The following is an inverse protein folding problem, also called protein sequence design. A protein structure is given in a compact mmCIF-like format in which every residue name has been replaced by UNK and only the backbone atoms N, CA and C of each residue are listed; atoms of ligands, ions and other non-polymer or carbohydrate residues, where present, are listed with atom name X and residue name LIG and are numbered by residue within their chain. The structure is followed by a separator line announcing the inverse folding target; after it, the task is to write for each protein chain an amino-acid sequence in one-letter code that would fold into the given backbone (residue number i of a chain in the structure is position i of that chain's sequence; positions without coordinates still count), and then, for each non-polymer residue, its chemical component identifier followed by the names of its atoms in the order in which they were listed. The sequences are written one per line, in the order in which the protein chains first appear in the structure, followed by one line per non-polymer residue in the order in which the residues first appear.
data_IF_297422879223
#
_entry.id   IF_297422879223
#
_cell.length_a   1.000
_cell.length_b   1.000
_cell.length_c   1.000
_cell.angle_alpha   90.00
_cell.angle_beta   90.00
_cell.angle_gamma   90.00
#
_symmetry.space_group_name_H-M   'P 1'
#
loop_
_entity.id
_entity.type
_entity.pdbx_description
1 polymer ?
#
# COMPACT_ATOMS: atom_id res chain seq x y z
N UNK A 1 -3.03 14.96 15.90
CA UNK A 1 -2.47 13.70 15.69
C UNK A 1 -4.01 12.58 16.16
N UNK A 2 -4.58 13.15 17.48
CA UNK A 2 -5.00 11.62 17.97
C UNK A 2 -6.29 11.76 17.07
N UNK A 3 -6.92 12.53 17.16
CA UNK A 3 -8.56 13.27 16.30
C UNK A 3 -8.51 12.38 15.34
N UNK A 4 -7.33 12.52 14.04
CA UNK A 4 -7.15 12.22 13.12
C UNK A 4 -6.62 10.30 13.00
N UNK A 5 -6.33 10.00 13.73
CA UNK A 5 -6.12 8.33 13.81
C UNK A 5 -7.36 8.18 14.28
N UNK A 6 -7.94 8.43 15.11
CA UNK A 6 -9.34 7.86 15.63
C UNK A 6 -10.43 8.21 14.40
N UNK A 7 -10.25 8.90 13.73
CA UNK A 7 -11.02 8.50 12.03
C UNK A 7 -10.63 7.66 11.49
N UNK A 8 -9.32 7.63 11.51
CA UNK A 8 -8.20 6.44 10.50
C UNK A 8 -9.15 4.78 10.85
N UNK A 9 -8.57 4.95 12.14
CA UNK A 9 -9.53 3.40 12.99
C UNK A 9 -10.89 3.23 12.68
N UNK A 10 -11.59 4.19 12.65
CA UNK A 10 -12.85 4.37 12.54
C UNK A 10 -13.36 3.66 11.04
N UNK A 11 -12.45 4.78 10.00
CA UNK A 11 -12.82 3.88 8.45
C UNK A 11 -12.41 3.49 8.68
N UNK A 12 -11.38 2.26 8.91
CA UNK A 12 -10.52 0.80 8.38
C UNK A 12 -11.52 0.25 9.17
N UNK A 13 -12.16 0.42 9.78
CA UNK A 13 -13.70 -0.61 10.90
C UNK A 13 -14.49 -0.65 10.05
N UNK A 14 -14.85 0.52 9.37
CA UNK A 14 -16.06 0.37 8.49
C UNK A 14 -15.91 -0.34 7.33
N UNK A 15 -14.58 0.10 6.80
CA UNK A 15 -14.24 -0.70 5.27
C UNK A 15 -14.42 -2.14 5.29
N UNK A 16 -13.68 -2.42 6.93
CA UNK A 16 -13.79 -3.58 6.83
C UNK A 16 -15.16 -4.60 6.78
N UNK A 17 -15.81 -4.15 7.59
CA UNK A 17 -17.61 -4.48 8.25
C UNK A 17 -18.06 -4.08 6.99
N UNK A 18 -17.77 -3.54 5.55
CA UNK A 18 -18.62 -3.41 4.43
C UNK A 18 -18.03 -4.44 3.60
N UNK A 19 -16.45 -4.91 3.37
CA UNK A 19 -15.95 -6.34 2.94
C UNK A 19 -16.22 -7.40 3.57
N UNK A 20 -16.61 -8.13 5.15
CA UNK A 20 -17.46 -8.98 5.65
C UNK A 20 -18.82 -8.95 5.52
N UNK A 21 -19.43 -7.90 5.11
CA UNK A 21 -21.01 -8.18 4.67
C UNK A 21 -21.18 -8.17 3.38
N UNK A 22 -20.03 -8.17 2.62
CA UNK A 22 -20.25 -8.06 1.12
C UNK A 22 -21.04 -6.90 0.33
N UNK A 23 -20.82 -5.63 1.35
CA UNK A 23 -21.34 -4.24 0.78
C UNK A 23 -20.80 -3.03 -0.01
N UNK A 24 -21.09 -2.28 -0.79
CA UNK A 24 -20.31 -1.41 -1.46
C UNK A 24 -19.68 -0.31 -0.71
N UNK A 25 -19.27 0.42 -0.99
CA UNK A 25 -18.92 1.26 -0.20
C UNK A 25 -19.91 3.38 -0.64
N UNK A 26 -20.90 2.72 -1.52
CA UNK A 26 -22.14 3.18 -1.69
C UNK A 26 -21.52 4.43 -2.99
N UNK A 27 -22.04 5.87 -2.87
CA UNK A 27 -21.87 6.28 -4.00
C UNK A 27 -20.27 7.23 -4.65
N UNK A 28 -20.50 7.59 -5.87
CA UNK A 28 -18.84 7.59 -6.41
C UNK A 28 -18.20 8.82 -5.80
N UNK A 29 -18.68 9.56 -5.28
CA UNK A 29 -18.05 10.43 -3.95
C UNK A 29 -17.62 10.56 -3.16
N UNK A 30 -18.48 9.62 -1.91
CA UNK A 30 -17.99 8.76 -1.35
C UNK A 30 -16.22 8.09 -1.29
N UNK A 31 -16.44 7.45 -2.82
CA UNK A 31 -15.35 7.06 -2.92
C UNK A 31 -14.66 7.89 -2.89
N UNK A 32 -14.86 8.67 -3.79
CA UNK A 32 -13.51 9.58 -4.35
C UNK A 32 -13.11 10.40 -2.86
N UNK A 33 -13.89 11.11 -1.84
CA UNK A 33 -13.53 11.57 -0.82
C UNK A 33 -13.00 10.61 0.16
N UNK A 34 -13.12 9.59 0.20
CA UNK A 34 -12.62 8.72 0.98
C UNK A 34 -10.83 8.41 0.16
N UNK A 35 -10.92 8.31 -0.82
CA UNK A 35 -9.47 7.91 -1.54
C UNK A 35 -8.69 9.40 -1.51
N UNK A 36 -9.36 10.69 -1.57
CA UNK A 36 -8.45 11.69 -1.07
C UNK A 36 -7.97 11.87 0.07
N UNK A 37 -8.69 11.71 1.26
CA UNK A 37 -8.56 11.73 2.60
C UNK A 37 -7.54 10.84 2.72
N UNK A 38 -7.64 9.75 2.41
CA UNK A 38 -6.11 8.64 2.59
C UNK A 38 -5.18 9.06 2.18
N UNK A 39 -5.50 9.27 0.81
CA UNK A 39 -4.24 9.72 0.02
C UNK A 39 -2.93 10.59 0.57
N UNK A 40 -3.91 11.91 1.66
CA UNK A 40 -3.23 12.75 1.57
C UNK A 40 -2.54 12.68 2.90
N UNK A 41 -2.69 11.53 3.86
CA UNK A 41 -2.45 10.95 5.17
C UNK A 41 -1.25 9.91 4.91
N UNK A 42 -1.05 9.63 3.62
CA UNK A 42 0.45 8.77 3.24
C UNK A 42 1.63 9.20 3.82
N UNK A 43 1.75 10.86 3.20
CA UNK A 43 2.86 11.69 3.61
C UNK A 43 2.93 12.61 5.05
N UNK A 44 1.90 12.08 5.85
CA UNK A 44 2.33 12.36 7.23
C UNK A 44 3.19 12.34 7.68
N UNK A 45 3.58 13.38 8.72
CA UNK A 45 4.55 12.83 9.84
C UNK A 45 4.98 11.75 10.92
N UNK A 46 3.18 11.83 11.06
CA UNK A 46 3.15 10.68 11.67
C UNK A 46 3.16 9.05 11.26
N UNK A 47 3.76 8.13 11.83
CA UNK A 47 4.44 7.01 10.79
C UNK A 47 3.31 6.11 11.14
N UNK A 48 2.29 6.01 12.85
CA UNK A 48 1.18 5.72 12.35
C UNK A 48 -0.18 5.98 11.78
N UNK A 49 -0.27 7.21 11.37
CA UNK A 49 -0.94 7.51 10.45
C UNK A 49 -0.82 7.16 9.33
N UNK A 50 0.66 6.98 8.69
CA UNK A 50 1.18 6.54 7.17
C UNK A 50 0.27 5.13 7.33
N UNK A 51 0.88 4.11 8.57
CA UNK A 51 0.25 3.04 8.59
C UNK A 51 -1.68 3.06 8.41
N UNK A 52 -2.14 3.41 9.12
CA UNK A 52 -3.35 3.54 9.14
C UNK A 52 -4.22 3.95 7.73
N UNK A 53 -3.52 5.12 6.90
CA UNK A 53 -3.96 5.30 5.45
C UNK A 53 -3.36 4.26 4.54
N UNK A 54 -2.27 3.33 4.51
CA UNK A 54 -2.34 2.46 3.83
C UNK A 54 -3.05 1.09 4.04
N UNK A 55 -3.14 0.62 5.23
CA UNK A 55 -4.20 0.04 5.40
C UNK A 55 -5.44 -0.10 4.86
N UNK A 56 -6.17 1.59 5.25
CA UNK A 56 -7.17 2.02 4.67
C UNK A 56 -7.26 2.02 3.37
N UNK A 57 -6.32 2.24 2.27
CA UNK A 57 -6.16 2.10 0.87
C UNK A 57 -6.38 0.89 0.28
N UNK A 58 -5.50 -0.37 1.03
CA UNK A 58 -5.71 -1.41 0.31
C UNK A 58 -7.46 -1.99 0.89
N UNK A 59 -7.78 -1.80 2.02
CA UNK A 59 -9.28 -2.02 2.27
C UNK A 59 -10.37 -1.48 1.35
N UNK A 60 -10.08 -0.30 1.12
CA UNK A 60 -10.89 0.80 0.31
C UNK A 60 -10.80 -0.07 -1.11
N UNK A 61 -10.08 -0.18 -1.68
CA UNK A 61 -9.60 -1.27 -3.34
C UNK A 61 -10.40 -2.18 -3.18
N UNK A 62 -10.57 -2.88 -2.07
CA UNK A 62 -10.65 -4.07 -2.01
C UNK A 62 -12.29 -4.38 -1.64
N UNK A 63 -13.27 -3.01 -0.96
CA UNK A 63 -14.41 -2.90 -0.95
C UNK A 63 -15.22 -2.46 -2.30
N UNK A 64 -14.26 -1.70 -3.18
CA UNK A 64 -14.36 -0.73 -4.34
C UNK A 64 -14.81 -2.52 -5.67
N UNK A 65 -13.32 -3.36 -5.01
CA UNK A 65 -13.73 -4.39 -6.26
C UNK A 65 -13.43 -4.39 -7.74
N UNK A 66 -12.70 -3.17 -8.23
CA UNK A 66 -12.71 -2.87 -9.47
C UNK A 66 -11.46 -2.35 -9.54
N UNK A 67 -10.82 -3.78 -10.65
CA UNK A 67 -9.44 -3.62 -11.19
C UNK A 67 -8.93 -2.41 -11.65
N UNK A 68 -9.82 -1.45 -12.37
CA UNK A 68 -9.50 0.00 -12.98
C UNK A 68 -8.85 0.41 -11.52
N UNK A 69 -9.72 0.94 -10.78
CA UNK A 69 -9.66 1.81 -9.54
C UNK A 69 -8.55 1.51 -8.56
N UNK A 70 -8.31 -0.15 -8.55
CA UNK A 70 -7.31 -0.51 -7.61
C UNK A 70 -5.66 -0.09 -8.76
N UNK A 71 -5.85 -0.41 -9.86
CA UNK A 71 -4.57 -0.18 -10.92
C UNK A 71 -4.26 1.73 -10.50
N UNK A 72 -5.42 2.37 -11.00
CA UNK A 72 -5.13 3.75 -10.47
C UNK A 72 -4.38 4.60 -8.85
N UNK A 73 -5.04 3.43 -8.52
CA UNK A 73 -4.21 3.56 -6.71
C UNK A 73 -2.57 3.33 -6.64
N UNK A 74 -2.62 1.64 -7.29
CA UNK A 74 -1.30 1.30 -7.36
C UNK A 74 -0.16 2.95 -8.18
N UNK A 75 -0.64 2.89 -9.62
CA UNK A 75 -0.15 4.30 -10.26
C UNK A 75 0.34 5.44 -9.91
N UNK A 76 -0.81 5.78 -8.57
CA UNK A 76 -0.52 6.90 -8.10
C UNK A 76 0.50 6.90 -7.23
N UNK A 77 0.76 5.81 -6.73
CA UNK A 77 1.37 5.66 -5.51
C UNK A 77 2.98 5.68 -6.28
N UNK A 78 3.02 4.69 -7.67
CA UNK A 78 4.38 5.03 -8.49
C UNK A 78 4.69 6.29 -8.33
N UNK A 79 4.01 7.11 -9.26
CA UNK A 79 4.32 8.62 -9.73
C UNK A 79 4.16 9.26 -8.24
N UNK A 80 4.63 9.45 -7.51
CA UNK A 80 4.65 9.75 -5.82
C UNK A 80 6.13 9.29 -5.50
N UNK A 81 6.53 8.17 -5.87
CA UNK A 81 7.55 7.34 -5.15
C UNK A 81 8.83 8.32 -6.32
N UNK A 82 8.08 7.68 -7.31
CA UNK A 82 9.28 8.71 -8.27
C UNK A 82 9.66 10.21 -8.20
N UNK A 83 8.70 10.89 -7.87
CA UNK A 83 8.75 12.17 -7.14
C UNK A 83 9.35 12.41 -6.18
N UNK A 84 9.21 11.87 -5.23
CA UNK A 84 9.76 11.83 -3.49
C UNK A 84 10.89 11.81 -3.23
N UNK A 85 11.38 12.93 -2.43
CA UNK A 85 12.86 12.89 -1.97
C UNK A 85 12.46 13.17 -0.29
N UNK A 86 11.70 12.92 0.73
CA UNK A 86 11.45 13.06 1.86
C UNK A 86 11.09 11.60 2.37
N UNK A 87 11.35 11.19 3.52
CA UNK A 87 11.50 9.71 3.99
C UNK A 87 10.18 9.40 4.20
N UNK A 88 8.81 10.64 4.55
CA UNK A 88 7.63 10.06 5.08
C UNK A 88 6.69 9.58 3.73
N UNK A 89 7.09 10.36 2.60
CA UNK A 89 6.32 10.17 1.28
C UNK A 89 6.83 8.52 1.13
N UNK A 90 8.02 8.49 0.98
CA UNK A 90 8.43 7.35 0.37
C UNK A 90 8.14 5.84 1.26
N UNK A 91 7.89 6.62 2.41
CA UNK A 91 7.52 5.23 3.63
C UNK A 91 6.19 4.79 3.43
N UNK A 92 5.13 5.90 3.41
CA UNK A 92 3.84 5.78 3.14
C UNK A 92 3.05 4.66 1.69
N UNK A 93 3.92 5.41 0.67
CA UNK A 93 3.69 5.00 -0.63
C UNK A 93 4.19 3.72 -0.72
N UNK A 94 5.42 3.05 0.07
CA UNK A 94 5.73 1.63 -0.22
C UNK A 94 4.79 1.01 0.58
N UNK A 95 4.50 1.68 1.40
CA UNK A 95 3.40 0.39 2.56
C UNK A 95 2.01 0.84 1.46
N UNK A 96 1.67 1.44 1.23
CA UNK A 96 0.34 1.62 0.32
C UNK A 96 0.26 0.73 -1.18
N UNK A 97 1.16 -0.08 -1.50
CA UNK A 97 1.59 -0.82 -2.43
C UNK A 97 1.79 -2.12 -1.53
N UNK A 98 2.02 -2.12 -0.50
CA UNK A 98 1.88 -3.82 0.16
C UNK A 98 0.30 -3.99 0.39
N UNK A 99 0.52 -2.75 1.18
CA UNK A 99 -1.56 -2.93 1.64
C UNK A 99 -2.67 -3.13 0.34
N UNK A 100 -2.37 -2.76 -0.53
CA UNK A 100 -3.05 -2.97 -1.94
C UNK A 100 -2.91 -4.62 -2.49
N UNK A 101 -1.50 -4.73 -2.74
CA UNK A 101 -1.75 -6.12 -3.21
C UNK A 101 -1.95 -7.20 -1.86
N UNK A 102 -1.54 -7.01 -0.66
CA UNK A 102 -2.49 -7.76 0.35
C UNK A 102 -3.87 -7.60 0.61
N UNK A 103 -4.68 -6.79 0.23
CA UNK A 103 -5.88 -6.94 0.65
C UNK A 103 -7.09 -7.50 -0.94
N UNK A 104 -6.32 -6.80 -1.96
CA UNK A 104 -7.01 -6.83 -3.23
C UNK A 104 -5.92 -8.56 -4.01
N UNK A 105 -5.17 -8.98 -3.18
CA UNK A 105 -4.06 -10.17 -4.12
C UNK A 105 -3.05 -9.05 -5.21
N UNK A 106 -2.92 -10.35 -5.67
CA UNK A 106 -2.17 -10.39 -7.58
C UNK A 106 -3.36 -10.19 -8.02
N UNK A 107 -3.63 -8.76 -8.29
CA UNK A 107 -4.97 -8.26 -8.85
C UNK A 107 -4.66 -7.91 -10.67
N UNK A 108 -5.44 -8.88 -11.35
CA UNK A 108 -5.36 -8.55 -13.07
C UNK A 108 -4.38 -8.45 -13.79
N UNK A 109 -3.20 -8.14 -13.38
CA UNK A 109 -1.90 -7.59 -14.33
C UNK A 109 -0.72 -7.89 -13.43
N UNK A 110 0.11 -8.75 -14.10
CA UNK A 110 0.97 -9.77 -13.60
C UNK A 110 2.41 -7.93 -13.78
N UNK A 111 1.95 -7.00 -14.54
CA UNK A 111 2.25 -5.49 -14.95
C UNK A 111 2.52 -4.96 -13.49
N UNK A 112 1.58 -4.51 -13.06
CA UNK A 112 1.31 -3.36 -11.08
C UNK A 112 2.21 -4.34 -10.44
N UNK A 113 2.27 -5.42 -9.91
CA UNK A 113 2.73 -6.33 -9.49
C UNK A 113 4.11 -6.50 -9.28
N UNK A 114 4.71 -6.68 -10.34
CA UNK A 114 6.28 -6.44 -11.13
C UNK A 114 6.91 -4.88 -10.98
N UNK A 115 6.38 -4.41 -11.14
CA UNK A 115 6.54 -2.66 -11.01
C UNK A 115 6.63 -2.34 -9.40
N UNK A 116 5.62 -2.49 -8.94
CA UNK A 116 5.83 -2.67 -7.43
C UNK A 116 6.76 -3.17 -6.99
N UNK A 117 7.27 -4.79 -7.10
CA UNK A 117 8.60 -5.12 -6.30
C UNK A 117 9.44 -4.33 -6.74
N UNK A 118 9.50 -4.07 -8.31
CA UNK A 118 10.91 -3.45 -8.80
C UNK A 118 11.23 -2.56 -8.04
N UNK A 119 10.12 -1.43 -7.89
CA UNK A 119 9.98 -0.51 -7.05
C UNK A 119 10.84 -0.30 -5.63
N UNK A 120 10.02 -1.09 -4.92
CA UNK A 120 10.49 -1.72 -3.62
C UNK A 120 11.77 -2.00 -3.22
N UNK A 121 12.21 -3.19 -4.41
CA UNK A 121 13.72 -3.68 -4.34
C UNK A 121 14.20 -2.26 -4.02
N UNK A 122 14.19 -1.84 -5.22
CA UNK A 122 15.35 -0.24 -5.69
C UNK A 122 14.95 0.32 -4.18
N UNK A 123 14.11 0.65 -3.35
CA UNK A 123 13.87 1.27 -1.74
C UNK A 123 15.01 0.48 -0.56
N UNK A 124 14.85 -0.86 -0.50
CA UNK A 124 15.38 -1.67 -0.02
C UNK A 124 16.48 -1.55 -0.45
N UNK A 125 17.26 -1.26 -1.09
CA UNK A 125 18.59 -1.44 -1.24
C UNK A 125 19.33 0.56 -1.25
N UNK A 126 18.06 1.29 -1.20
CA UNK A 126 18.78 2.30 -0.46
C UNK A 126 19.65 2.82 0.50
N UNK A 127 21.04 2.49 0.95
CA UNK A 127 21.57 2.70 1.96
C UNK A 127 21.31 4.22 2.81
N UNK A 128 20.95 5.16 1.71
CA UNK A 128 20.80 6.62 2.41
C UNK A 128 19.54 6.72 3.73
N UNK A 129 19.16 5.91 3.90
CA UNK A 129 17.46 5.77 4.85
C UNK A 129 17.30 4.54 5.08
N UNK A 130 17.75 4.09 6.37
CA UNK A 130 17.38 2.91 6.94
C UNK A 130 15.84 2.34 7.19
N UNK A 131 15.53 3.69 7.28
CA UNK A 131 13.64 4.05 7.71
C UNK A 131 13.23 3.26 6.41
N UNK A 132 13.68 3.94 5.21
CA UNK A 132 12.69 3.50 3.74
C UNK A 132 13.19 2.20 3.75
N UNK A 133 14.40 1.36 3.62
CA UNK A 133 14.83 0.55 3.60
C UNK A 133 13.49 -0.52 4.39
N UNK A 134 13.75 -0.61 6.03
CA UNK A 134 12.32 -1.20 6.37
C UNK A 134 11.47 -1.04 5.48
N UNK A 135 10.98 -0.17 5.89
CA UNK A 135 9.32 -0.01 5.00
C UNK A 135 9.21 -0.33 3.47
N UNK A 136 9.92 -0.33 2.90
CA UNK A 136 10.31 -1.20 1.71
C UNK A 136 9.86 -2.61 1.65
N UNK A 137 11.25 -3.47 2.64
CA UNK A 137 11.40 -4.46 2.94
C UNK A 137 9.83 -4.93 3.26
N UNK A 138 8.90 -4.47 4.41
CA UNK A 138 8.22 -4.39 4.81
C UNK A 138 6.47 -5.00 3.92
N UNK A 139 6.68 -3.65 3.31
CA UNK A 139 5.96 -4.45 1.55
C UNK A 139 6.16 -5.40 1.02
N UNK A 140 7.53 -4.80 0.63
CA UNK A 140 7.52 -6.53 -0.19
C UNK A 140 7.13 -7.77 0.52
N UNK A 141 7.26 -7.72 2.11
CA UNK A 141 6.80 -9.14 2.58
C UNK A 141 4.88 -9.05 2.70
N UNK A 142 4.31 -7.96 2.96
CA UNK A 142 2.59 -7.63 2.54
C UNK A 142 2.62 -8.30 1.43
N UNK A 143 3.16 -8.01 0.16
CA UNK A 143 2.97 -8.51 -1.01
C UNK A 143 3.52 -10.33 -1.19
N UNK A 144 4.55 -10.67 -0.43
CA UNK A 144 4.53 -11.91 -0.33
C UNK A 144 3.93 -13.02 0.42
N UNK A 145 3.33 -12.60 1.26
CA UNK A 145 2.13 -13.29 2.21
C UNK A 145 0.64 -13.10 1.25
N UNK A 146 0.43 -12.52 0.06
CA UNK A 146 -1.13 -11.92 -0.62
C UNK A 146 -0.87 -12.90 -1.52
N UNK A 147 0.70 -13.38 -2.04
CA UNK A 147 0.32 -14.05 -3.65
C UNK A 147 1.31 -15.55 -3.38
N UNK A 148 -0.02 -16.62 -3.65
CA UNK A 148 0.14 -17.49 -3.82
C UNK A 148 1.38 -18.05 -4.60
N UNK A 149 1.18 -18.94 -5.58
CA UNK A 149 2.24 -19.75 -6.51
C UNK A 149 3.04 -18.47 -7.35
N UNK A 150 2.25 -17.18 -8.03
CA UNK A 150 2.86 -16.60 -8.88
C UNK A 150 4.10 -15.79 -7.68
N UNK A 151 4.50 -15.77 -6.87
CA UNK A 151 5.59 -14.75 -6.11
C UNK A 151 6.75 -15.85 -6.15
N UNK A 152 7.02 -17.38 -6.40
CA UNK A 152 7.99 -17.81 -6.29
C UNK A 152 9.27 -17.42 -6.87
N UNK A 153 8.99 -16.40 -8.56
CA UNK A 153 10.53 -16.05 -8.49
C UNK A 153 10.86 -14.95 -7.95
N UNK A 154 10.28 -14.27 -7.20
CA UNK A 154 10.35 -13.31 -6.37
C UNK A 154 10.92 -13.96 -4.64
N UNK A 155 10.54 -14.96 -4.23
CA UNK A 155 11.14 -15.44 -3.14
C UNK A 155 12.63 -15.45 -2.54
N UNK A 156 13.45 -15.80 -3.94
CA UNK A 156 15.06 -16.08 -3.95
C UNK A 156 15.68 -14.06 -4.01
N UNK A 157 15.06 -13.35 -4.92
CA UNK A 157 15.60 -12.03 -4.62
C UNK A 157 15.59 -11.36 -3.13
N UNK A 158 13.88 -11.26 -2.86
CA UNK A 158 13.78 -10.77 -1.55
C UNK A 158 14.64 -11.32 -0.24
N UNK A 159 14.26 -12.87 -0.35
CA UNK A 159 15.30 -13.27 0.59
C UNK A 159 17.18 -13.22 0.53
N UNK A 160 17.70 -12.93 -0.63
CA UNK A 160 18.96 -12.52 -0.77
C UNK A 160 19.38 -11.00 -0.63
N UNK A 161 18.37 -10.18 -0.79
CA UNK A 161 18.45 -8.97 -0.56
C UNK A 161 18.38 -8.89 1.36
N UNK A 162 17.48 -9.43 1.87
CA UNK A 162 17.22 -9.50 3.42
C UNK A 162 18.70 -10.09 4.12
N UNK A 163 19.14 -10.83 3.61
CA UNK A 163 20.46 -11.33 3.78
C UNK A 163 21.36 -10.66 3.89
N UNK A 164 21.48 -9.80 2.73
CA UNK A 164 22.50 -8.82 2.19
C UNK A 164 22.86 -7.25 3.12
N UNK A 165 21.63 -7.06 3.96
CA UNK A 165 21.75 -5.78 4.74
C UNK A 165 21.83 -6.46 6.08
#
# INVERSE_FOLDING_TARGET
DAVTLNVFAALLSGLKGLTDNKAGIGQDDVKKTATSLIIGVLTNSSAMLRCAAGECLGRLAQVVGDPRFTAELAQTSFDRLKLARDVASRTGHSLALGCLHRYVGSMGSSQHLNTSISILLALAQDLSSPVVQVWALHALALITESGGPMLRGYVEPTLSLALKL
#
